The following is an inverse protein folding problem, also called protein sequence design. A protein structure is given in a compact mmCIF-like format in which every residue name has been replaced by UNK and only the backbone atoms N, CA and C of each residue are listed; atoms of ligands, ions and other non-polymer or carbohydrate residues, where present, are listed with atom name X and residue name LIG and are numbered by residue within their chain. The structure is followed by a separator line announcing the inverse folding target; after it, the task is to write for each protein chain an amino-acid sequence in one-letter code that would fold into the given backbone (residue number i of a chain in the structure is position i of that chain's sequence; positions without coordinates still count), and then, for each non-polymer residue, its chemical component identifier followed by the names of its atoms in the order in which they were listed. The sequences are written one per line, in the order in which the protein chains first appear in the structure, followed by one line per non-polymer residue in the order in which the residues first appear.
data_IF_505414602200
#
_entry.id   IF_505414602200
#
_cell.length_a   1.000
_cell.length_b   1.000
_cell.length_c   1.000
_cell.angle_alpha   90.00
_cell.angle_beta   90.00
_cell.angle_gamma   90.00
#
_symmetry.space_group_name_H-M   'P 1'
#
loop_
_entity.id
_entity.type
_entity.pdbx_description
1 polymer ?
#
# COMPACT_ATOMS: atom_id res chain seq x y z
N UNK A 1 7.02 -23.69 -8.83
CA UNK A 1 8.98 -23.07 -8.47
C UNK A 1 8.58 -21.57 -9.16
N UNK A 2 10.15 -20.97 -9.09
CA UNK A 2 10.05 -19.29 -9.86
C UNK A 2 9.85 -19.83 -11.51
N UNK A 3 10.67 -20.95 -11.95
CA UNK A 3 10.44 -21.46 -13.55
C UNK A 3 8.95 -21.70 -13.91
N UNK A 4 7.89 -22.18 -12.75
CA UNK A 4 6.69 -21.83 -13.55
C UNK A 4 6.60 -20.83 -13.33
N UNK A 5 6.28 -19.67 -13.29
CA UNK A 5 6.08 -18.01 -12.76
C UNK A 5 6.78 -17.73 -14.05
N UNK A 6 8.15 -17.77 -14.36
CA UNK A 6 8.42 -17.51 -15.99
C UNK A 6 8.48 -18.66 -17.60
N UNK A 7 7.20 -19.61 -16.91
CA UNK A 7 7.34 -20.28 -18.57
C UNK A 7 6.91 -19.90 -19.75
N UNK A 8 7.15 -20.11 -20.56
CA UNK A 8 6.89 -19.36 -22.17
C UNK A 8 5.30 -19.57 -22.68
N UNK A 9 4.41 -20.25 -22.01
CA UNK A 9 2.92 -20.27 -21.90
C UNK A 9 2.41 -19.03 -21.17
N UNK A 10 3.24 -18.07 -20.27
CA UNK A 10 2.90 -16.84 -19.81
C UNK A 10 3.93 -15.90 -20.49
N UNK A 11 4.70 -15.97 -21.06
CA UNK A 11 5.62 -14.49 -21.56
C UNK A 11 4.47 -14.03 -21.85
N UNK A 12 4.02 -13.36 -22.93
CA UNK A 12 2.94 -12.88 -23.55
C UNK A 12 2.20 -11.83 -22.50
N UNK A 13 1.91 -12.61 -21.59
CA UNK A 13 0.74 -12.08 -20.18
C UNK A 13 2.14 -11.23 -19.00
N UNK A 14 3.22 -11.80 -19.18
CA UNK A 14 4.57 -11.23 -18.67
C UNK A 14 5.11 -9.87 -18.89
N UNK A 15 4.94 -9.92 -20.65
CA UNK A 15 5.55 -9.08 -20.99
C UNK A 15 4.07 -7.99 -21.15
N UNK A 16 2.72 -8.07 -21.42
CA UNK A 16 1.88 -7.33 -20.95
C UNK A 16 1.92 -6.23 -19.75
N UNK A 17 2.19 -7.26 -18.23
CA UNK A 17 2.01 -6.76 -17.47
C UNK A 17 3.68 -5.82 -16.74
N UNK A 18 4.67 -6.11 -17.35
CA UNK A 18 5.93 -6.07 -17.24
C UNK A 18 6.23 -4.49 -18.05
N UNK A 19 4.86 -4.24 -19.01
CA UNK A 19 4.78 -2.75 -20.08
C UNK A 19 4.05 -1.47 -19.57
N UNK A 20 3.25 -2.13 -18.23
CA UNK A 20 2.78 -0.95 -17.62
C UNK A 20 3.53 -0.12 -16.78
N UNK A 21 3.49 1.00 -16.35
CA UNK A 21 4.17 1.90 -15.08
C UNK A 21 2.85 2.21 -14.35
N UNK A 22 3.10 2.05 -13.03
CA UNK A 22 2.35 2.11 -11.83
C UNK A 22 1.97 3.82 -11.82
N UNK A 23 3.01 4.49 -12.29
CA UNK A 23 2.63 5.85 -12.13
C UNK A 23 2.18 6.52 -12.92
N UNK A 24 2.31 6.29 -13.99
CA UNK A 24 1.56 6.71 -15.74
C UNK A 24 0.22 5.98 -15.66
N UNK A 25 -0.50 5.10 -14.94
CA UNK A 25 -1.16 4.28 -14.76
C UNK A 25 -2.23 5.11 -13.43
N UNK A 26 -1.52 5.53 -12.56
CA UNK A 26 -2.24 6.05 -11.64
C UNK A 26 -2.84 7.52 -11.83
N UNK A 27 -1.71 8.43 -12.83
CA UNK A 27 -1.69 9.76 -12.88
C UNK A 27 -2.93 9.94 -13.98
N UNK A 28 -3.39 8.52 -14.72
CA UNK A 28 -4.50 8.91 -15.61
C UNK A 28 -5.98 8.77 -14.96
N UNK A 29 -6.06 8.30 -14.04
CA UNK A 29 -7.37 7.59 -13.40
C UNK A 29 -8.23 9.20 -13.01
N UNK A 30 -9.22 9.09 -13.69
CA UNK A 30 -10.75 9.87 -13.46
C UNK A 30 -11.14 9.78 -12.03
N UNK A 31 -10.76 8.81 -11.67
CA UNK A 31 -11.55 8.99 -10.21
C UNK A 31 -10.60 9.79 -8.82
N UNK A 32 -11.28 9.99 -7.63
CA UNK A 32 -10.49 10.09 -6.16
C UNK A 32 -9.48 9.12 -6.14
N UNK A 33 -8.50 9.67 -5.63
CA UNK A 33 -7.04 8.27 -5.13
C UNK A 33 -7.04 8.59 -3.60
N UNK A 34 -6.68 7.08 -3.09
CA UNK A 34 -6.31 7.78 -1.54
C UNK A 34 -5.26 6.32 -1.67
N UNK A 35 -3.96 6.89 -1.12
CA UNK A 35 -2.92 6.30 -0.88
C UNK A 35 -2.67 6.01 0.94
N UNK A 36 -2.59 4.67 1.18
CA UNK A 36 -2.32 3.96 2.29
C UNK A 36 -0.81 3.22 2.33
N UNK A 37 -0.01 3.34 3.35
CA UNK A 37 0.86 3.50 3.57
C UNK A 37 1.03 2.65 5.19
N UNK A 38 1.87 1.09 5.34
CA UNK A 38 1.87 1.37 6.54
C UNK A 38 3.61 1.02 7.07
N UNK A 39 3.44 1.62 8.16
CA UNK A 39 5.10 1.69 8.56
C UNK A 39 5.58 0.69 9.27
N UNK A 40 5.13 -0.62 9.17
CA UNK A 40 5.72 -1.72 9.11
C UNK A 40 5.62 -2.52 7.93
N UNK A 41 5.27 -2.00 6.97
CA UNK A 41 5.68 -2.76 5.72
C UNK A 41 7.33 -2.85 5.61
N UNK A 42 7.32 -4.26 5.07
CA UNK A 42 9.08 -4.84 4.72
C UNK A 42 9.26 -5.06 3.28
N UNK A 43 8.12 -5.05 2.68
CA UNK A 43 8.21 -5.52 1.09
C UNK A 43 8.35 -4.27 0.28
N UNK A 44 7.57 -3.10 0.48
CA UNK A 44 7.66 -2.03 -0.01
C UNK A 44 8.33 -1.02 0.74
N UNK A 45 9.65 -0.27 -0.27
CA UNK A 45 10.16 0.88 -0.37
C UNK A 45 9.07 2.00 0.07
N UNK A 46 9.18 2.53 1.47
CA UNK A 46 8.83 4.04 1.36
C UNK A 46 9.02 5.19 -0.18
N UNK A 47 10.35 4.75 -0.40
CA UNK A 47 10.68 5.47 -1.44
C UNK A 47 10.24 5.29 -2.67
N UNK A 48 9.81 4.08 -2.73
CA UNK A 48 8.24 3.92 -3.77
C UNK A 48 7.38 3.68 -3.79
N UNK A 49 6.78 3.89 -2.57
CA UNK A 49 5.15 4.89 -2.79
C UNK A 49 5.33 6.08 -2.69
N UNK A 50 6.29 6.76 -2.54
CA UNK A 50 6.83 8.24 -2.74
C UNK A 50 6.42 8.59 -4.11
N UNK A 51 7.05 7.76 -5.29
CA UNK A 51 6.96 7.57 -6.74
C UNK A 51 5.46 7.77 -6.84
N UNK A 52 4.68 7.43 -6.55
CA UNK A 52 3.13 7.03 -6.85
C UNK A 52 2.05 8.28 -6.22
N UNK A 53 2.84 9.33 -5.34
CA UNK A 53 2.52 10.45 -4.53
C UNK A 53 2.82 11.75 -5.33
N UNK A 54 3.99 11.29 -6.32
CA UNK A 54 4.53 12.18 -6.80
C UNK A 54 4.03 12.09 -8.24
N UNK A 55 3.69 10.93 -9.17
CA UNK A 55 2.96 10.91 -10.31
C UNK A 55 1.01 11.37 -10.08
N UNK A 56 0.74 11.28 -8.89
CA UNK A 56 -0.47 12.23 -8.56
C UNK A 56 -0.74 12.80 -7.14
N UNK A 57 -0.01 14.29 -7.33
CA UNK A 57 0.02 15.32 -6.13
C UNK A 57 -1.11 15.10 -5.71
N UNK A 58 -2.36 15.02 -5.97
CA UNK A 58 -3.94 15.69 -5.97
C UNK A 58 -4.17 14.83 -5.11
N UNK A 59 -3.87 13.51 -4.85
CA UNK A 59 -3.88 12.56 -4.24
C UNK A 59 -4.25 12.54 -2.58
N UNK A 60 -4.97 11.76 -2.25
CA UNK A 60 -5.09 11.94 -0.67
C UNK A 60 -3.72 10.82 -0.43
N UNK A 61 -3.30 10.90 1.19
CA UNK A 61 -2.16 9.89 1.11
C UNK A 61 -2.24 9.53 2.85
N UNK A 62 -2.45 8.83 3.25
CA UNK A 62 -2.49 8.04 5.21
C UNK A 62 -0.94 7.28 5.23
N UNK A 63 -0.90 7.81 6.37
CA UNK A 63 0.30 6.63 7.14
C UNK A 63 -0.48 5.61 8.12
N UNK A 64 -0.63 4.20 8.37
CA UNK A 64 -0.96 3.60 9.51
C UNK A 64 0.00 3.52 10.04
N UNK A 65 0.76 3.80 10.96
CA UNK A 65 1.10 2.98 12.19
C UNK A 65 1.13 1.77 12.24
N UNK A 66 2.38 0.94 12.61
CA UNK A 66 2.41 -0.57 12.55
C UNK A 66 1.58 -1.39 11.96
N UNK A 67 1.11 -1.13 10.70
CA UNK A 67 0.51 -1.84 9.67
C UNK A 67 1.68 -2.14 9.02
N UNK A 68 1.90 -3.68 8.59
CA UNK A 68 2.39 -4.68 7.64
C UNK A 68 1.77 -4.70 6.03
N UNK A 69 2.28 -5.09 5.26
CA UNK A 69 1.93 -5.68 3.76
C UNK A 69 0.49 -6.11 3.83
N UNK A 70 0.21 -7.26 4.72
CA UNK A 70 -0.57 -8.07 4.54
C UNK A 70 -1.68 -6.81 5.56
N UNK A 71 -1.68 -5.86 5.86
CA UNK A 71 -2.69 -4.80 6.32
C UNK A 71 -2.90 -4.98 8.14
N UNK A 72 -1.92 -6.26 8.49
CA UNK A 72 -2.07 -6.46 10.17
C UNK A 72 -1.27 -5.38 11.18
N UNK A 73 -2.25 -5.47 12.32
CA UNK A 73 -1.20 -4.72 13.51
C UNK A 73 -0.27 -5.43 13.96
N UNK A 74 1.16 -5.08 13.76
CA UNK A 74 2.42 -5.82 14.13
C UNK A 74 3.25 -4.50 14.94
N UNK A 75 3.80 -5.50 16.17
CA UNK A 75 5.00 -4.41 17.08
C UNK A 75 6.71 -4.50 16.55
N UNK A 76 6.71 -6.06 16.06
CA UNK A 76 8.13 -6.43 15.96
C UNK A 76 7.71 -7.27 15.06
N UNK A 77 9.35 -7.48 14.26
CA UNK A 77 9.68 -7.74 12.80
C UNK A 77 9.04 -9.85 13.10
N UNK A 78 9.51 -10.48 14.32
CA UNK A 78 8.70 -11.64 14.10
C UNK A 78 7.19 -11.66 14.15
N UNK A 79 6.58 -10.60 14.46
CA UNK A 79 4.83 -10.63 14.52
C UNK A 79 4.42 -10.27 12.64
N UNK A 80 5.36 -9.54 12.21
CA UNK A 80 5.33 -9.35 11.27
C UNK A 80 5.44 -10.59 10.42
N UNK A 81 6.67 -11.11 9.97
CA UNK A 81 6.39 -12.61 9.75
C UNK A 81 5.39 -13.75 9.71
N UNK A 82 5.04 -13.74 11.68
CA UNK A 82 4.05 -14.43 11.71
C UNK A 82 2.59 -14.47 11.50
N UNK A 83 2.15 -12.87 11.42
CA UNK A 83 0.81 -12.35 10.56
C UNK A 83 0.23 -12.60 9.18
N UNK A 84 1.55 -12.98 9.02
CA UNK A 84 1.06 -13.67 7.16
C UNK A 84 0.14 -14.76 7.11
N UNK A 85 0.67 -16.05 7.74
CA UNK A 85 -0.80 -17.14 8.25
C UNK A 85 -1.40 -17.37 8.95
N UNK A 86 -0.95 -16.30 10.27
CA UNK A 86 -1.54 -16.50 11.66
C UNK A 86 -3.25 -15.28 11.56
N UNK A 87 -4.14 -16.02 11.21
CA UNK A 87 -5.60 -15.29 11.61
C UNK A 87 -5.31 -14.60 12.50
N UNK A 88 -4.98 -15.22 13.83
CA UNK A 88 -5.61 -14.17 15.22
C UNK A 88 -4.32 -12.70 14.98
N UNK A 89 -4.17 -12.72 14.30
CA UNK A 89 -3.49 -10.92 14.22
C UNK A 89 -4.87 -9.95 13.68
N UNK A 90 -5.07 -8.85 14.38
CA UNK A 90 -6.06 -8.09 14.09
C UNK A 90 -5.40 -7.16 12.54
N UNK A 91 -6.36 -6.78 12.19
CA UNK A 91 -6.21 -5.26 10.99
C UNK A 91 -5.81 -4.46 11.50
N UNK A 92 -5.08 -3.35 11.15
CA UNK A 92 -4.37 -2.21 11.83
C UNK A 92 -5.57 -1.51 12.21
N UNK A 93 -5.10 -0.64 13.24
CA UNK A 93 -6.07 -0.06 13.89
C UNK A 93 -6.60 1.65 12.70
N UNK A 94 -8.01 1.54 12.97
CA UNK A 94 -8.27 2.72 11.78
C UNK A 94 -8.51 2.60 10.23
N UNK A 95 -7.76 1.27 9.91
CA UNK A 95 -7.96 0.62 8.46
C UNK A 95 -8.78 1.01 7.74
N UNK A 96 -10.39 0.25 8.76
CA UNK A 96 -11.43 -0.29 8.18
C UNK A 96 -12.45 1.29 8.16
N UNK A 97 -12.08 2.59 9.18
CA UNK A 97 -12.44 3.44 9.59
C UNK A 97 -12.43 4.35 8.40
N UNK A 98 -10.92 4.29 8.04
CA UNK A 98 -10.32 4.93 6.98
C UNK A 98 -10.87 5.04 5.52
N UNK A 99 -11.16 3.56 5.25
CA UNK A 99 -11.70 3.06 4.19
C UNK A 99 -12.85 3.56 3.76
N UNK A 100 -14.06 3.35 4.92
CA UNK A 100 -15.36 4.15 5.15
C UNK A 100 -15.56 5.16 4.93
N UNK A 101 -14.49 6.18 5.32
CA UNK A 101 -14.56 7.55 5.66
C UNK A 101 -14.45 7.84 4.08
N UNK A 102 -13.39 7.12 3.36
CA UNK A 102 -13.31 7.84 2.02
C UNK A 102 -14.11 7.14 0.94
N UNK A 103 -14.81 6.04 1.26
CA UNK A 103 -15.90 5.37 0.29
C UNK A 103 -17.55 6.86 0.04
N UNK A 104 -17.65 7.13 1.85
CA UNK A 104 -18.72 7.56 2.22
C UNK A 104 -18.68 8.89 2.05
N UNK A 105 -17.44 9.57 1.84
CA UNK A 105 -16.87 11.19 1.57
C UNK A 105 -17.52 11.66 3.39
N UNK A 106 -17.58 10.97 4.08
CA UNK A 106 -17.70 10.98 5.90
C UNK A 106 -16.13 11.69 6.24
N UNK A 107 -15.81 12.32 7.17
CA UNK A 107 -14.96 12.95 7.64
C UNK A 107 -14.19 11.76 8.70
N UNK A 108 -12.82 11.73 8.40
CA UNK A 108 -11.89 11.15 8.59
C UNK A 108 -11.80 10.25 10.01
N UNK A 109 -11.23 9.19 10.11
CA UNK A 109 -11.03 8.40 11.62
C UNK A 109 -10.45 9.10 12.49
N UNK A 110 -10.43 9.30 13.82
CA UNK A 110 -9.44 9.19 14.91
C UNK A 110 -8.13 8.68 14.89
N UNK A 111 -7.63 8.76 14.84
CA UNK A 111 -5.86 8.17 14.92
C UNK A 111 -5.35 8.02 13.77
N UNK A 112 -5.99 8.38 11.92
CA UNK A 112 -5.26 8.42 11.06
C UNK A 112 -4.76 10.17 11.15
N UNK A 113 -2.96 9.83 10.88
CA UNK A 113 -2.31 10.79 10.28
C UNK A 113 -1.82 10.91 9.44
N UNK A 114 -2.28 12.55 8.73
CA UNK A 114 -1.08 12.80 7.22
C UNK A 114 -0.21 12.59 7.18
N UNK A 115 -0.08 12.07 5.80
CA UNK A 115 1.43 11.60 5.44
C UNK A 115 2.21 12.54 5.35
N UNK A 116 3.17 12.67 6.20
CA UNK A 116 4.39 13.39 5.72
C UNK A 116 5.70 13.13 5.35
N UNK A 117 5.88 13.52 4.46
CA UNK A 117 7.36 13.10 3.59
C UNK A 117 8.44 13.21 4.17
N UNK A 118 8.91 12.22 3.84
CA UNK A 118 10.61 12.11 4.86
C UNK A 118 11.56 13.55 4.28
N UNK A 119 12.39 14.14 4.94
CA UNK A 119 13.35 15.67 4.52
C UNK A 119 14.71 14.37 4.33
N UNK A 120 15.09 14.11 3.01
CA UNK A 120 16.04 14.04 2.36
C UNK A 120 17.40 14.17 3.71
N UNK A 121 18.14 13.32 3.81
CA UNK A 121 19.48 13.66 4.71
C UNK A 121 20.47 14.28 3.66
#
# INVERSE_FOLDING_TARGET
ALADFFAVSRREWLKAWLSFNPGDEVARLAAPVLYIYGSADLQVARKDFEKLLDARPAAAARLIPSMNYVLKQVKTEEENYDSFTNPDYPLADGLADLLAAFAKAKPLPSGSQPYERLKEK
#
